data_IF_027512769034
#
_entry.id   IF_027512769034
#
_cell.length_a   1.000
_cell.length_b   1.000
_cell.length_c   1.000
_cell.angle_alpha   90.00
_cell.angle_beta   90.00
_cell.angle_gamma   90.00
#
_symmetry.space_group_name_H-M   'P 1'
#
loop_
_entity.id
_entity.type
_entity.pdbx_description
1 polymer ?
#
# COMPACT_ATOMS: atom_id res chain seq x y z
N UNK A 1 2.79 -3.54 12.78
CA UNK A 1 1.23 -3.13 12.43
C UNK A 1 0.11 -3.70 12.05
N UNK A 2 0.27 -4.05 10.95
CA UNK A 2 -0.97 -4.85 10.07
C UNK A 2 -1.33 -6.24 11.01
N UNK A 3 -0.56 -7.23 11.60
CA UNK A 3 -0.94 -7.89 12.29
C UNK A 3 -1.39 -7.11 14.06
N UNK A 4 -0.53 -6.37 14.53
CA UNK A 4 -1.21 -5.64 15.42
C UNK A 4 -2.79 -5.39 15.34
N UNK A 5 -2.76 -4.74 14.36
CA UNK A 5 -4.39 -4.54 14.07
C UNK A 5 -5.42 -5.43 13.86
N UNK A 6 -5.23 -6.19 13.60
CA UNK A 6 -6.02 -7.64 13.39
C UNK A 6 -6.23 -8.00 14.77
N UNK A 7 -4.89 -8.16 15.50
CA UNK A 7 -5.03 -9.15 16.41
C UNK A 7 -5.99 -7.98 17.24
N UNK A 8 -6.04 -6.85 17.74
CA UNK A 8 -6.17 -5.85 18.71
C UNK A 8 -7.77 -4.97 18.23
N UNK A 9 -8.06 -4.65 17.08
CA UNK A 9 -9.21 -4.30 16.32
C UNK A 9 -9.72 -4.95 14.93
N UNK A 10 -9.88 -6.20 15.35
CA UNK A 10 -10.27 -6.63 13.33
C UNK A 10 -11.74 -6.37 13.67
N UNK A 11 -12.71 -6.33 14.24
CA UNK A 11 -13.99 -6.40 14.69
C UNK A 11 -14.41 -4.34 14.35
N UNK A 12 -13.52 -3.87 14.31
CA UNK A 12 -13.68 -2.07 14.00
C UNK A 12 -13.32 -1.86 12.43
N UNK A 13 -13.00 -2.93 11.70
CA UNK A 13 -12.39 -2.41 10.29
C UNK A 13 -14.23 -2.84 9.74
N UNK A 14 -14.38 -1.83 8.64
CA UNK A 14 -15.05 -1.96 8.04
C UNK A 14 -14.53 -2.49 6.47
N UNK A 15 -13.25 -2.64 6.21
CA UNK A 15 -12.51 -2.80 5.19
C UNK A 15 -11.01 -3.59 5.84
N UNK A 16 -10.77 -4.42 4.82
CA UNK A 16 -9.48 -5.31 4.82
C UNK A 16 -8.10 -4.49 5.40
N UNK A 17 -7.18 -4.18 5.98
CA UNK A 17 -6.11 -3.85 5.94
C UNK A 17 -4.92 -3.56 4.69
N UNK A 18 -4.95 -2.93 3.90
CA UNK A 18 -4.01 -2.90 2.49
C UNK A 18 -2.71 -2.13 2.73
N UNK A 19 -1.96 -2.52 1.97
CA UNK A 19 -0.35 -1.80 2.16
C UNK A 19 0.26 -1.68 1.00
N UNK A 20 0.68 0.04 0.55
CA UNK A 20 1.02 0.26 -0.45
C UNK A 20 2.66 0.38 -0.30
N UNK A 21 3.56 -0.33 -0.58
CA UNK A 21 4.97 -0.45 -0.70
C UNK A 21 5.90 -0.38 -1.64
N UNK A 22 7.00 0.03 -1.54
CA UNK A 22 7.98 0.12 -2.86
C UNK A 22 7.65 -1.36 -3.63
N UNK A 23 8.38 -1.47 -4.37
CA UNK A 23 8.31 -2.86 -5.30
C UNK A 23 9.25 -3.69 -4.58
N UNK A 24 9.33 -5.01 -4.40
CA UNK A 24 9.90 -6.08 -3.85
C UNK A 24 11.25 -6.41 -5.12
N UNK A 25 11.85 -5.63 -5.11
CA UNK A 25 13.43 -5.58 -6.20
C UNK A 25 13.92 -4.65 -5.09
N UNK A 26 15.35 -4.75 -5.86
CA UNK A 26 16.73 -3.79 -4.73
C UNK A 26 16.77 -2.69 -5.56
N UNK A 27 16.63 -1.26 -4.86
CA UNK A 27 16.24 -0.44 -5.05
C UNK A 27 17.30 0.41 -6.47
N UNK A 28 16.66 0.26 -7.86
CA UNK A 28 17.13 0.35 -9.72
C UNK A 28 18.27 1.99 -9.17
N UNK A 29 19.14 2.03 -9.87
CA UNK A 29 20.43 2.92 -10.13
C UNK A 29 19.04 4.01 -11.05
N UNK A 30 18.23 3.65 -12.06
CA UNK A 30 17.78 4.00 -13.40
C UNK A 30 16.59 4.87 -13.23
N UNK A 31 16.78 6.30 -12.97
CA UNK A 31 15.83 7.08 -12.45
C UNK A 31 14.30 6.96 -12.86
N UNK A 32 13.62 6.23 -14.21
CA UNK A 32 12.46 5.54 -14.34
C UNK A 32 12.31 4.59 -13.47
N UNK A 33 13.31 3.33 -13.64
CA UNK A 33 12.72 2.03 -12.76
C UNK A 33 12.96 2.69 -11.29
N UNK A 34 13.71 3.91 -10.44
CA UNK A 34 13.22 4.21 -9.32
C UNK A 34 12.12 4.56 -8.85
N UNK A 35 11.81 5.68 -9.61
CA UNK A 35 10.51 6.13 -9.82
C UNK A 35 8.99 4.91 -9.93
N UNK A 36 9.34 4.03 -10.58
CA UNK A 36 8.47 2.81 -10.63
C UNK A 36 8.66 2.04 -9.32
N UNK A 37 9.57 2.16 -8.69
CA UNK A 37 9.89 1.29 -7.34
C UNK A 37 9.55 2.11 -6.03
N UNK A 38 8.88 3.26 -5.96
CA UNK A 38 9.08 3.83 -4.87
C UNK A 38 7.46 3.95 -4.83
N UNK A 39 6.59 3.95 -4.17
CA UNK A 39 4.78 4.40 -4.09
C UNK A 39 4.87 5.78 -3.82
N UNK A 40 3.84 6.01 -4.92
CA UNK A 40 3.73 7.41 -5.50
C UNK A 40 1.78 7.91 -4.95
N UNK A 41 1.54 9.42 -5.33
CA UNK A 41 0.41 9.32 -4.73
C UNK A 41 -0.97 9.03 -5.77
N UNK A 42 -0.63 8.66 -6.64
CA UNK A 42 -1.19 7.92 -7.88
C UNK A 42 -2.09 6.08 -7.20
N UNK A 43 -0.54 5.89 -6.84
CA UNK A 43 -0.38 4.42 -6.39
C UNK A 43 -1.91 4.85 -5.11
N UNK A 44 -1.11 5.20 -4.42
CA UNK A 44 -2.32 5.59 -2.89
C UNK A 44 -3.85 5.77 -3.00
N UNK A 45 -3.59 6.83 -4.11
CA UNK A 45 -5.08 6.94 -4.29
C UNK A 45 -6.02 6.03 -5.06
N UNK A 46 -5.03 4.96 -5.87
CA UNK A 46 -5.48 4.30 -6.30
C UNK A 46 -5.90 2.75 -5.16
N UNK A 47 -4.72 2.56 -4.36
CA UNK A 47 -5.47 1.60 -3.28
C UNK A 47 -6.65 1.93 -2.40
N UNK A 48 -6.67 3.19 -2.40
CA UNK A 48 -8.05 3.90 -1.50
C UNK A 48 -8.95 3.56 -2.08
N UNK A 49 -9.03 4.19 -3.48
CA UNK A 49 -10.29 3.83 -4.32
C UNK A 49 -10.86 2.86 -4.57
N UNK A 50 -9.76 1.27 -4.98
CA UNK A 50 -10.37 0.23 -4.83
C UNK A 50 -10.67 -0.51 -3.42
N UNK A 51 -10.02 0.42 -1.96
CA UNK A 51 -10.49 -0.57 -1.13
C UNK A 51 -11.83 0.19 -0.55
N UNK A 52 -12.54 1.42 -0.96
CA UNK A 52 -13.52 1.90 -0.66
C UNK A 52 -15.02 1.17 -1.77
N UNK A 53 -14.52 0.99 -2.93
CA UNK A 53 -15.36 0.05 -4.00
C UNK A 53 -15.68 1.45 -4.94
N UNK A 54 -14.91 2.53 -5.30
CA UNK A 54 -14.90 3.71 -6.34
C UNK A 54 -13.92 3.83 -7.32
#
# INVERSE_FOLDING_TARGET
ITAQIVENAFDYLDAPVVRVAGADVPMPKSPVLEKLAIPDPERICEAVRKLVGR
#
